data_IF_659975239357
#
_entry.id   IF_659975239357
#
_cell.length_a   1.000
_cell.length_b   1.000
_cell.length_c   1.000
_cell.angle_alpha   90.00
_cell.angle_beta   90.00
_cell.angle_gamma   90.00
#
_symmetry.space_group_name_H-M   'P 1'
#
loop_
_entity.id
_entity.type
_entity.pdbx_description
1 polymer ?
#
# COMPACT_ATOMS: atom_id res chain seq x y z
N UNK A 1 -1.44 -12.80 9.41
CA UNK A 1 -2.69 -12.33 8.56
C UNK A 1 -3.46 -11.36 8.27
N UNK A 2 -3.09 -10.44 9.41
CA UNK A 2 -3.52 -9.18 8.71
C UNK A 2 -2.86 -8.16 8.14
N UNK A 3 -1.97 -8.13 7.61
CA UNK A 3 -0.84 -7.49 7.16
C UNK A 3 -0.83 -7.60 5.98
N UNK A 4 -1.63 -9.35 5.24
CA UNK A 4 -1.94 -9.08 3.61
C UNK A 4 -3.36 -8.93 3.68
N UNK A 5 -4.53 -8.54 4.61
CA UNK A 5 -5.75 -8.34 4.43
C UNK A 5 -5.79 -6.43 4.36
N UNK A 6 -4.58 -5.99 4.96
CA UNK A 6 -4.81 -4.45 5.07
C UNK A 6 -3.62 -3.99 3.73
N UNK A 7 -3.27 -4.53 3.49
CA UNK A 7 -1.90 -4.32 2.22
C UNK A 7 -2.48 -3.65 0.79
N UNK A 8 -3.57 -4.56 0.61
CA UNK A 8 -4.62 -4.04 -0.98
C UNK A 8 -5.09 -2.30 -0.50
N UNK A 9 -5.79 -2.25 0.88
CA UNK A 9 -6.74 -0.85 0.97
C UNK A 9 -5.31 0.11 1.40
N UNK A 10 -3.82 -0.05 1.83
CA UNK A 10 -3.26 0.84 1.69
C UNK A 10 -2.37 1.35 0.71
N UNK A 11 -2.72 0.56 -0.14
CA UNK A 11 -1.80 0.60 -1.47
C UNK A 11 -2.97 1.35 -2.60
N UNK A 12 -4.64 1.77 -2.06
CA UNK A 12 -5.36 2.16 -3.05
C UNK A 12 -5.47 3.39 -2.61
N UNK A 13 -4.87 4.06 -1.40
CA UNK A 13 -5.44 5.37 -0.51
C UNK A 13 -5.34 6.11 -1.71
N UNK A 14 -4.66 6.66 -2.29
CA UNK A 14 -4.09 7.52 -3.21
C UNK A 14 -4.99 7.44 -4.43
N UNK A 15 -5.26 6.36 -4.47
CA UNK A 15 -6.70 6.03 -5.82
C UNK A 15 -7.92 6.36 -5.30
N UNK A 16 -8.23 6.17 -4.31
CA UNK A 16 -9.05 6.57 -3.86
C UNK A 16 -9.74 8.10 -3.14
N UNK A 17 -8.10 9.01 -3.35
CA UNK A 17 -8.60 10.13 -2.96
C UNK A 17 -8.33 10.71 -0.95
N UNK A 18 -7.77 9.02 -0.46
CA UNK A 18 -7.68 9.37 0.82
C UNK A 18 -6.05 9.66 1.33
N UNK A 19 -6.43 11.33 1.65
CA UNK A 19 -5.11 11.63 2.48
C UNK A 19 -5.20 11.40 3.80
N UNK A 20 -3.70 10.92 4.46
CA UNK A 20 -3.78 10.45 5.83
C UNK A 20 -3.13 11.90 6.24
N UNK A 21 -3.51 11.89 7.31
CA UNK A 21 -2.93 12.92 8.01
C UNK A 21 -1.37 12.95 8.59
N UNK A 22 -0.55 14.09 8.86
CA UNK A 22 0.65 13.56 9.28
C UNK A 22 0.92 13.22 10.47
N UNK A 23 -0.11 12.68 11.61
CA UNK A 23 0.29 11.98 12.70
C UNK A 23 -0.26 10.76 12.13
N UNK A 24 -0.36 10.19 11.32
CA UNK A 24 -0.01 8.80 10.72
C UNK A 24 1.24 8.63 9.74
N UNK A 25 1.82 9.19 10.41
CA UNK A 25 3.44 9.01 9.47
C UNK A 25 4.03 7.54 9.67
N UNK A 26 3.51 6.52 11.18
CA UNK A 26 3.84 5.45 11.33
C UNK A 26 3.46 4.55 10.13
N UNK A 27 1.98 4.38 9.97
CA UNK A 27 1.31 3.84 8.89
C UNK A 27 1.92 4.03 7.86
N UNK A 28 2.47 4.92 7.40
CA UNK A 28 3.08 5.16 5.78
C UNK A 28 4.56 4.38 5.77
N UNK A 29 4.95 4.86 7.24
CA UNK A 29 6.56 3.98 6.65
C UNK A 29 6.44 2.25 6.99
N UNK A 30 5.24 1.73 7.74
CA UNK A 30 4.61 0.91 7.77
C UNK A 30 4.36 0.31 6.39
N UNK A 31 3.21 0.99 5.37
CA UNK A 31 3.09 0.14 4.36
C UNK A 31 4.17 0.27 2.96
N UNK A 32 5.36 1.04 3.42
CA UNK A 32 6.06 0.92 2.54
C UNK A 32 7.44 -0.20 3.22
N UNK A 33 7.44 -0.50 4.09
CA UNK A 33 8.20 -2.21 4.23
C UNK A 33 6.81 -3.23 3.92
N UNK A 34 5.92 -3.36 3.89
CA UNK A 34 5.14 -4.02 2.96
C UNK A 34 4.77 -4.48 1.72
N UNK A 35 5.06 -3.08 0.81
CA UNK A 35 5.58 -3.22 -0.09
C UNK A 35 6.64 -3.10 -0.94
N UNK A 36 7.92 -3.51 -0.17
CA UNK A 36 8.74 -3.67 -0.49
C UNK A 36 9.30 -5.48 -0.70
N UNK A 37 8.60 -6.55 0.06
CA UNK A 37 8.45 -7.37 -0.06
C UNK A 37 8.09 -8.25 -1.31
N UNK A 38 9.32 -8.79 -1.88
CA UNK A 38 9.08 -9.52 -3.57
C UNK A 38 7.71 -9.83 -3.81
N UNK A 39 7.15 -11.06 -2.46
CA UNK A 39 5.60 -11.72 -2.66
C UNK A 39 4.56 -10.30 -2.92
N UNK A 40 4.97 -9.48 -2.06
CA UNK A 40 3.40 -8.36 -2.84
C UNK A 40 3.87 -7.60 -3.97
N UNK A 41 5.14 -7.63 -4.35
CA UNK A 41 5.33 -6.64 -5.52
C UNK A 41 5.14 -8.14 -6.95
N UNK A 42 5.06 -9.16 -6.65
CA UNK A 42 4.97 -10.30 -7.22
C UNK A 42 3.43 -10.56 -7.38
N UNK A 43 2.54 -10.43 -6.33
CA UNK A 43 0.89 -10.41 -6.23
C UNK A 43 0.18 -9.46 -7.31
N UNK A 44 1.18 -8.33 -7.30
CA UNK A 44 0.52 -7.35 -8.21
C UNK A 44 -0.15 -7.40 -9.47
N UNK A 45 -1.25 -7.30 -9.98
CA UNK A 45 -1.65 -7.11 -11.37
C UNK A 45 -1.02 -5.60 -12.34
N UNK A 46 -0.58 -5.93 -13.51
CA UNK A 46 -0.36 -4.66 -14.67
C UNK A 46 -1.05 -3.43 -13.84
N UNK A 47 -2.40 -3.56 -13.83
CA UNK A 47 -3.28 -2.49 -13.49
C UNK A 47 -3.02 -1.88 -12.07
N UNK A 48 -2.70 -3.27 -10.97
CA UNK A 48 -2.63 -2.20 -9.53
C UNK A 48 -1.06 -1.42 -9.32
N UNK A 49 -0.38 -1.76 -10.45
CA UNK A 49 0.88 -1.44 -10.53
C UNK A 49 1.35 0.13 -10.82
N UNK A 50 0.01 0.21 -11.85
CA UNK A 50 -0.26 1.70 -12.26
C UNK A 50 -0.89 2.72 -11.76
N UNK A 51 -1.27 2.29 -10.47
CA UNK A 51 -1.63 3.23 -9.43
C UNK A 51 -0.84 3.77 -8.79
N UNK A 52 0.46 3.18 -8.45
CA UNK A 52 1.61 4.20 -7.93
C UNK A 52 2.72 4.49 -8.97
N UNK A 53 2.71 6.03 -9.37
CA UNK A 53 3.70 6.21 -10.41
C UNK A 53 4.45 7.61 -9.54
#
# INVERSE_FOLDING_TARGET
>A
MLDVAIAPLLWRLEHYGIELPKVAAPVLKYRERLFSRPAFINALTPTEKALRK
#
